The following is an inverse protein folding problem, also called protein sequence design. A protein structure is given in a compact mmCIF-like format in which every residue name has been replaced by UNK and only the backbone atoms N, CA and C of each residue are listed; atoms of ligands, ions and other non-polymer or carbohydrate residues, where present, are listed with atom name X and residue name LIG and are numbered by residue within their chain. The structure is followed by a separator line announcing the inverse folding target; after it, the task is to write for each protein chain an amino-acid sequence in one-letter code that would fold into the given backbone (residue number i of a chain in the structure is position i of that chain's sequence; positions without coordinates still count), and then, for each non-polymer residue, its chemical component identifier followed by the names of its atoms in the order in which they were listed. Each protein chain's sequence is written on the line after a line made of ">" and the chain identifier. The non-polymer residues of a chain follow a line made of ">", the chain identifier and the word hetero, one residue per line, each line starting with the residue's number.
data_IF_709682456288
#
_entry.id   IF_709682456288
#
_cell.length_a   1.000
_cell.length_b   1.000
_cell.length_c   1.000
_cell.angle_alpha   90.00
_cell.angle_beta   90.00
_cell.angle_gamma   90.00
#
_symmetry.space_group_name_H-M   'P 1'
#
loop_
_entity.id
_entity.type
_entity.pdbx_description
1 polymer ?
#
# COMPACT_ATOMS: atom_id res chain seq x y z
N UNK A 1 33.25 -3.10 8.81
CA UNK A 1 31.61 -3.16 9.08
C UNK A 1 31.30 -4.71 8.01
N UNK A 2 30.46 -5.01 8.52
CA UNK A 2 29.39 -6.15 7.72
C UNK A 2 28.74 -5.55 7.42
N UNK A 3 28.59 -5.39 5.73
CA UNK A 3 27.26 -4.90 5.13
C UNK A 3 25.52 -5.44 5.65
N UNK A 4 25.64 -7.07 5.66
CA UNK A 4 24.51 -7.28 6.39
C UNK A 4 23.97 -6.85 8.01
N UNK A 5 24.93 -5.75 8.76
CA UNK A 5 24.61 -5.34 9.89
C UNK A 5 23.63 -4.36 9.75
N UNK A 6 24.18 -3.25 8.91
CA UNK A 6 23.09 -1.90 8.74
C UNK A 6 21.82 -2.63 7.80
N UNK A 7 21.83 -3.38 7.01
CA UNK A 7 21.18 -3.66 5.93
C UNK A 7 19.99 -4.39 7.13
N UNK A 8 20.16 -4.95 7.64
CA UNK A 8 18.90 -6.40 8.65
C UNK A 8 18.36 -5.16 9.44
N UNK A 9 19.11 -3.88 10.58
CA UNK A 9 18.51 -2.89 10.76
C UNK A 9 17.23 -2.44 9.90
N UNK A 10 18.11 -1.99 8.89
CA UNK A 10 16.79 -1.28 8.09
C UNK A 10 15.67 -1.76 7.23
N UNK A 11 15.91 -3.08 7.05
CA UNK A 11 14.58 -4.09 7.01
C UNK A 11 13.69 -4.29 7.98
N UNK A 12 14.18 -4.33 9.52
CA UNK A 12 13.90 -4.08 10.43
C UNK A 12 12.72 -2.72 10.84
N UNK A 13 13.27 -1.83 10.56
CA UNK A 13 12.81 -0.85 10.57
C UNK A 13 11.66 -0.21 9.97
N UNK A 14 12.03 -0.59 8.43
CA UNK A 14 10.95 -0.18 7.42
C UNK A 14 9.78 -1.52 7.96
N UNK A 15 10.17 -2.42 8.01
CA UNK A 15 8.96 -3.98 8.65
C UNK A 15 8.08 -2.92 10.21
N UNK A 16 9.14 -2.32 10.75
CA UNK A 16 7.91 -1.94 12.16
C UNK A 16 7.22 -0.73 11.75
N UNK A 17 8.14 0.70 10.75
CA UNK A 17 7.62 1.49 10.34
C UNK A 17 5.91 0.97 8.92
N UNK A 18 5.94 0.22 9.10
CA UNK A 18 4.46 -0.28 7.83
C UNK A 18 3.76 -1.10 9.15
N UNK A 19 4.26 -1.97 9.87
CA UNK A 19 3.38 -2.63 11.05
C UNK A 19 2.22 -1.13 11.62
N UNK A 20 3.41 -0.36 12.27
CA UNK A 20 3.13 0.20 13.36
C UNK A 20 2.53 1.58 12.49
N UNK A 21 3.08 2.16 12.18
CA UNK A 21 2.08 3.60 11.45
C UNK A 21 0.99 2.92 10.31
N UNK A 22 1.32 1.80 9.64
CA UNK A 22 0.55 1.56 8.83
C UNK A 22 -1.28 1.33 9.35
N UNK A 23 -1.16 0.42 10.50
CA UNK A 23 -2.16 0.35 11.28
C UNK A 23 -2.58 1.38 11.94
N UNK A 24 -1.92 2.56 12.34
CA UNK A 24 -2.22 4.04 12.69
C UNK A 24 -3.11 4.65 11.51
N UNK A 25 -2.84 4.88 10.55
CA UNK A 25 -3.04 5.51 9.47
C UNK A 25 -4.69 4.39 8.74
N UNK A 26 -4.28 3.28 8.82
CA UNK A 26 -5.53 2.29 8.62
C UNK A 26 -6.77 2.48 9.71
N UNK A 27 -6.37 2.22 11.33
CA UNK A 27 -7.67 2.20 11.87
C UNK A 27 -7.76 3.92 12.75
N UNK A 28 -7.17 4.38 12.46
CA UNK A 28 -7.42 5.55 13.09
C UNK A 28 -7.77 7.08 12.74
N UNK A 29 -7.03 7.10 11.36
CA UNK A 29 -7.31 7.80 9.53
C UNK A 29 -8.07 7.25 8.83
N UNK A 30 -8.07 6.77 8.30
CA UNK A 30 -9.20 5.80 7.24
C UNK A 30 -9.97 5.49 7.87
N UNK A 31 -10.35 4.24 9.07
CA UNK A 31 -11.11 4.03 9.60
C UNK A 31 -11.43 2.31 8.50
N UNK A 32 -10.86 2.16 8.09
CA UNK A 32 -11.32 0.79 7.26
C UNK A 32 -11.43 -0.29 7.67
N UNK A 33 -13.19 -0.14 6.72
CA UNK A 33 -14.36 -1.19 7.44
C UNK A 33 -14.56 -2.21 6.67
N UNK A 34 -13.83 -3.68 6.44
CA UNK A 34 -13.90 -4.84 5.81
C UNK A 34 -15.47 -5.01 5.33
N UNK A 35 -16.49 -4.59 6.30
CA UNK A 35 -17.82 -5.00 5.79
C UNK A 35 -18.49 -3.76 4.53
N UNK A 36 -17.97 -2.43 4.44
CA UNK A 36 -18.08 -1.27 3.38
C UNK A 36 -17.50 -1.65 2.05
N UNK A 37 -18.86 -1.88 1.07
CA UNK A 37 -18.19 -2.33 -0.24
C UNK A 37 -17.31 -1.20 -1.05
N UNK A 38 -16.13 -1.26 -1.73
CA UNK A 38 -15.31 -0.57 -2.36
C UNK A 38 -16.68 0.21 -3.71
N UNK A 39 -16.18 1.36 -4.34
CA UNK A 39 -16.84 2.53 -5.12
C UNK A 39 -16.65 1.22 -6.35
N UNK A 40 -15.82 0.69 -6.75
CA UNK A 40 -15.71 -0.22 -7.61
C UNK A 40 -16.24 -1.59 -8.00
N UNK A 41 -17.10 -1.74 -7.19
CA UNK A 41 -18.32 -3.16 -6.84
C UNK A 41 -19.89 -2.17 -6.59
N UNK A 42 -19.78 -1.13 -6.18
CA UNK A 42 -21.13 -0.36 -5.57
C UNK A 42 -21.38 0.63 -6.83
N UNK A 43 -20.63 1.02 -7.49
CA UNK A 43 -20.91 1.81 -8.22
C UNK A 43 -20.19 1.93 -9.60
N UNK A 44 -20.18 0.31 -10.28
CA UNK A 44 -19.52 -0.85 -10.89
C UNK A 44 -20.30 -0.39 -12.70
N UNK A 45 -19.80 1.05 -13.03
CA UNK A 45 -19.96 1.18 -14.46
C UNK A 45 -19.25 0.38 -15.84
N UNK A 46 -18.01 0.44 -15.31
CA UNK A 46 -17.60 -0.76 -16.41
C UNK A 46 -16.44 0.14 -16.70
N UNK A 47 -16.51 1.77 -16.71
CA UNK A 47 -15.74 2.85 -17.43
C UNK A 47 -14.61 3.07 -16.45
N UNK A 48 -15.69 3.91 -15.30
CA UNK A 48 -14.86 4.75 -13.97
C UNK A 48 -14.73 3.96 -12.96
N UNK A 49 -15.35 3.00 -12.59
CA UNK A 49 -15.63 2.41 -11.54
C UNK A 49 -15.48 0.89 -11.79
N UNK A 50 -14.58 -0.01 -12.05
CA UNK A 50 -14.63 -1.23 -11.91
C UNK A 50 -13.71 -2.03 -11.19
N UNK A 51 -14.02 -4.12 -10.54
CA UNK A 51 -13.25 -4.28 -9.99
C UNK A 51 -11.81 -4.94 -10.76
N UNK A 52 -10.53 -4.22 -10.38
CA UNK A 52 -9.36 -4.63 -10.43
C UNK A 52 -8.51 -6.00 -9.56
N UNK A 53 -7.83 -6.70 -10.03
CA UNK A 53 -7.41 -7.70 -9.27
C UNK A 53 -6.09 -6.96 -8.23
N UNK A 54 -6.01 -7.53 -7.00
CA UNK A 54 -4.78 -6.63 -6.30
C UNK A 54 -3.55 -6.46 -6.43
N UNK A 55 -3.12 -7.80 -7.28
CA UNK A 55 -2.31 -7.51 -7.64
C UNK A 55 -1.64 -6.35 -8.72
N UNK A 56 -2.71 -6.68 -10.00
CA UNK A 56 -2.68 -5.33 -10.72
C UNK A 56 -2.85 -3.92 -10.25
N UNK A 57 -3.60 -4.00 -9.43
CA UNK A 57 -3.78 -2.24 -8.35
C UNK A 57 -2.50 -2.04 -7.71
N UNK A 58 -1.79 -3.33 -7.48
CA UNK A 58 -0.32 -2.97 -6.72
C UNK A 58 0.85 -2.94 -7.55
N UNK A 59 0.69 -3.12 -8.98
CA UNK A 59 1.37 -2.51 -10.15
C UNK A 59 1.26 -1.21 -10.18
N UNK A 60 0.11 -0.99 -10.10
CA UNK A 60 -0.02 0.33 -10.39
C UNK A 60 0.50 1.38 -9.62
N UNK A 61 0.05 1.38 -8.67
CA UNK A 61 0.24 2.26 -7.68
C UNK A 61 2.01 2.44 -7.02
N UNK A 62 2.56 1.01 -7.59
CA UNK A 62 4.31 1.31 -7.01
C UNK A 62 4.54 1.62 -8.21
N UNK A 63 4.38 1.41 -9.62
CA UNK A 63 4.71 2.24 -10.47
C UNK A 63 4.76 3.60 -10.78
N UNK A 64 3.73 4.14 -10.15
CA UNK A 64 3.13 5.42 -9.70
C UNK A 64 4.03 6.65 -8.71
N UNK A 65 4.48 5.92 -7.85
CA UNK A 65 5.28 6.31 -6.75
C UNK A 65 6.74 5.67 -7.13
N UNK A 66 7.15 4.75 -7.79
CA UNK A 66 8.58 4.30 -7.77
C UNK A 66 8.88 4.92 -9.46
N UNK A 67 8.24 5.30 -10.33
CA UNK A 67 8.25 6.08 -11.63
C UNK A 67 8.60 7.16 -11.76
N UNK A 68 8.56 7.73 -10.25
CA UNK A 68 9.42 9.10 -9.90
C UNK A 68 10.83 9.35 -10.14
N UNK A 69 11.38 8.13 -9.93
CA UNK A 69 13.01 7.87 -10.33
C UNK A 69 13.81 8.65 -8.92
N UNK A 70 15.16 8.11 -9.10
CA UNK A 70 15.96 9.09 -8.69
C UNK A 70 15.92 10.48 -8.99
N UNK A 71 15.36 11.49 -8.28
CA UNK A 71 15.94 13.04 -8.65
C UNK A 71 17.81 13.14 -7.54
#
# INVERSE_FOLDING_TARGET
>A
MNALIPATILIIWLVLGYKIYGRFIEKKVLQVDPSRPTPARELNDGIDYSPAKKALLFGHHFSSIAGAGPI
#
